data_IF_306904020674
#
_entry.id   IF_306904020674
#
_cell.length_a   1.000
_cell.length_b   1.000
_cell.length_c   1.000
_cell.angle_alpha   90.00
_cell.angle_beta   90.00
_cell.angle_gamma   90.00
#
_symmetry.space_group_name_H-M   'P 1'
#
loop_
_entity.id
_entity.type
_entity.pdbx_description
1 polymer ?
#
# COMPACT_ATOMS: atom_id res chain seq x y z
N UNK A 1 -50.55 1.23 2.20
CA UNK A 1 -49.66 1.20 1.02
C UNK A 1 -49.68 2.21 -0.02
N UNK A 2 -51.09 2.00 -0.27
CA UNK A 2 -51.71 2.80 -1.75
C UNK A 2 -51.29 2.85 -2.96
N UNK A 3 -50.44 1.72 -3.20
CA UNK A 3 -50.49 0.86 -4.44
C UNK A 3 -50.93 -0.82 -4.77
N UNK A 4 -51.10 -0.94 -6.12
CA UNK A 4 -51.66 -2.44 -6.60
C UNK A 4 -50.77 -3.28 -6.06
N UNK A 5 -51.69 -4.32 -6.05
CA UNK A 5 -51.17 -5.65 -5.70
C UNK A 5 -50.27 -6.42 -6.46
N UNK A 6 -49.83 -6.27 -7.14
CA UNK A 6 -48.63 -6.71 -8.11
C UNK A 6 -47.43 -6.05 -7.48
N UNK A 7 -47.52 -4.79 -6.93
CA UNK A 7 -46.19 -4.24 -6.97
C UNK A 7 -45.76 -4.09 -5.06
N UNK A 8 -46.95 -4.30 -4.32
CA UNK A 8 -46.94 -4.65 -3.19
C UNK A 8 -46.13 -6.38 -2.82
N UNK A 9 -46.19 -7.11 -4.04
CA UNK A 9 -45.99 -8.83 -4.19
C UNK A 9 -44.12 -8.37 -4.80
N UNK A 10 -43.98 -7.42 -5.65
CA UNK A 10 -42.58 -7.32 -6.15
C UNK A 10 -41.81 -6.45 -4.97
N UNK A 11 -42.51 -5.78 -4.00
CA UNK A 11 -41.62 -5.74 -2.70
C UNK A 11 -41.69 -6.56 -1.52
N UNK A 12 -42.43 -7.61 -1.68
CA UNK A 12 -42.18 -8.66 -0.99
C UNK A 12 -40.86 -9.59 -1.92
N UNK A 13 -40.66 -9.99 -2.70
CA UNK A 13 -39.94 -10.39 -3.91
C UNK A 13 -38.46 -10.21 -3.06
N UNK A 14 -38.66 -8.51 -3.61
CA UNK A 14 -37.36 -7.82 -3.34
C UNK A 14 -36.43 -7.80 -1.81
N UNK A 15 -37.42 -8.69 -0.86
CA UNK A 15 -37.25 -8.49 0.39
C UNK A 15 -37.56 -6.86 1.70
N UNK A 16 -38.25 -6.00 0.20
CA UNK A 16 -38.45 -4.49 0.87
C UNK A 16 -39.41 -4.41 1.94
N UNK A 17 -40.53 -5.50 2.27
CA UNK A 17 -41.58 -5.95 3.02
C UNK A 17 -41.04 -7.51 3.32
N UNK A 18 -41.21 -7.47 4.53
CA UNK A 18 -41.45 -8.80 5.05
C UNK A 18 -42.75 -10.01 5.09
N UNK A 19 -42.74 -10.62 5.05
CA UNK A 19 -44.05 -11.31 5.15
C UNK A 19 -44.20 -12.42 6.51
N UNK A 20 -45.02 -11.83 7.46
CA UNK A 20 -45.12 -12.84 8.50
C UNK A 20 -44.84 -14.44 8.56
N UNK A 21 -44.11 -15.08 9.34
CA UNK A 21 -43.77 -16.54 9.19
C UNK A 21 -45.27 -17.31 9.40
N UNK A 22 -46.18 -17.18 9.88
CA UNK A 22 -47.66 -17.82 9.93
C UNK A 22 -47.93 -17.75 8.66
N UNK A 23 -47.96 -18.06 7.65
CA UNK A 23 -48.52 -18.56 6.21
C UNK A 23 -47.95 -19.99 5.91
N UNK A 24 -48.25 -21.16 7.01
CA UNK A 24 -47.67 -22.15 6.60
C UNK A 24 -48.72 -23.09 5.48
N UNK A 25 -49.88 -22.74 5.10
CA UNK A 25 -50.99 -22.87 4.43
C UNK A 25 -51.19 -21.98 3.29
N UNK A 26 -50.99 -22.08 2.07
CA UNK A 26 -50.87 -21.27 0.95
C UNK A 26 -52.25 -20.08 0.33
N UNK A 27 -53.32 -20.55 1.34
CA UNK A 27 -54.70 -20.04 1.05
C UNK A 27 -55.27 -18.88 1.57
N UNK A 28 -54.61 -18.10 2.60
CA UNK A 28 -54.29 -17.39 3.59
C UNK A 28 -54.09 -15.89 2.53
N UNK A 29 -54.26 -14.72 2.92
CA UNK A 29 -54.20 -13.11 2.47
C UNK A 29 -52.38 -13.25 2.96
N UNK A 30 -51.97 -13.00 2.88
CA UNK A 30 -50.39 -12.69 3.16
C UNK A 30 -50.28 -11.15 4.03
N UNK A 31 -49.70 -11.75 5.28
CA UNK A 31 -49.88 -10.59 6.04
C UNK A 31 -48.43 -10.31 6.19
N UNK A 32 -47.83 -8.68 6.11
CA UNK A 32 -46.83 -8.04 5.66
C UNK A 32 -46.59 -7.78 7.65
N UNK A 33 -45.24 -7.61 7.46
CA UNK A 33 -44.70 -7.22 9.03
C UNK A 33 -44.64 -5.97 9.14
N UNK A 34 -45.09 -5.40 9.90
CA UNK A 34 -45.68 -4.04 10.27
C UNK A 34 -44.34 -3.06 10.24
N UNK A 35 -43.46 -3.83 11.18
CA UNK A 35 -41.94 -3.18 11.09
C UNK A 35 -41.20 -3.18 9.72
N UNK A 36 -41.59 -3.97 8.66
CA UNK A 36 -40.92 -3.84 7.44
C UNK A 36 -41.77 -3.19 6.84
N UNK A 37 -42.96 -2.60 7.11
CA UNK A 37 -43.83 -0.98 6.13
C UNK A 37 -43.54 -0.06 6.62
N UNK A 38 -42.74 0.24 8.28
CA UNK A 38 -42.44 1.24 8.77
C UNK A 38 -41.20 1.75 8.54
N UNK A 39 -39.83 0.85 8.23
CA UNK A 39 -38.81 0.85 7.69
C UNK A 39 -38.86 1.53 6.18
N UNK A 40 -40.03 1.07 5.56
CA UNK A 40 -39.82 1.27 4.20
C UNK A 40 -40.40 2.71 3.70
N UNK A 41 -41.66 2.97 4.49
CA UNK A 41 -41.78 4.20 4.58
C UNK A 41 -40.79 5.31 5.18
N UNK A 42 -40.17 5.34 6.24
CA UNK A 42 -38.80 5.91 6.95
C UNK A 42 -37.72 6.27 5.98
N UNK A 43 -37.78 4.88 4.47
CA UNK A 43 -36.86 5.06 3.80
C UNK A 43 -36.73 6.26 2.20
N UNK A 44 -38.15 6.86 2.83
CA UNK A 44 -38.94 7.48 1.45
C UNK A 44 -39.44 7.29 0.85
N UNK A 45 -40.16 6.32 0.94
CA UNK A 45 -41.09 5.56 0.47
C UNK A 45 -42.15 6.09 -0.71
N UNK A 46 -41.98 5.36 -2.20
CA UNK A 46 -42.82 5.80 -3.01
C UNK A 46 -42.02 6.55 -4.74
N UNK A 47 -40.62 6.81 -4.09
CA UNK A 47 -39.79 7.14 -5.36
C UNK A 47 -39.53 6.02 -5.79
N UNK A 48 -40.27 5.56 -6.93
CA UNK A 48 -39.84 4.29 -7.56
C UNK A 48 -39.47 3.33 -7.23
N UNK A 49 -39.68 2.06 -8.09
CA UNK A 49 -39.21 0.82 -7.16
C UNK A 49 -37.66 0.60 -7.00
N UNK A 50 -37.30 0.52 -5.95
CA UNK A 50 -36.13 0.18 -5.37
C UNK A 50 -34.88 -0.66 -7.04
N UNK A 51 -33.95 -0.15 -7.35
CA UNK A 51 -33.44 -0.89 -8.09
C UNK A 51 -32.56 -2.06 -7.94
N UNK A 52 -32.65 -2.99 -8.63
CA UNK A 52 -31.56 -4.10 -8.32
C UNK A 52 -30.39 -3.87 -7.93
N UNK A 53 -30.02 -4.19 -6.98
CA UNK A 53 -28.37 -4.17 -6.37
C UNK A 53 -27.14 -3.78 -7.57
N UNK A 54 -27.34 -4.57 -8.83
CA UNK A 54 -26.86 -4.55 -9.98
C UNK A 54 -26.57 -2.68 -10.64
N UNK A 55 -27.96 -2.69 -10.89
CA UNK A 55 -28.04 -1.22 -11.38
C UNK A 55 -27.88 -0.04 -10.21
N UNK A 56 -28.50 -0.55 -9.13
CA UNK A 56 -27.92 0.29 -8.23
C UNK A 56 -26.16 0.98 -8.39
N UNK A 57 -25.18 -0.31 -8.67
CA UNK A 57 -24.36 -0.07 -8.09
C UNK A 57 -24.07 0.52 -9.51
N UNK A 58 -23.85 -0.04 -10.82
CA UNK A 58 -24.12 0.79 -11.95
C UNK A 58 -24.62 2.29 -12.21
N UNK A 59 -25.41 2.86 -11.70
CA UNK A 59 -25.89 4.49 -11.26
C UNK A 59 -24.39 5.01 -10.84
N UNK A 60 -24.44 4.47 -9.36
CA UNK A 60 -23.24 4.73 -8.62
C UNK A 60 -21.96 4.96 -8.87
N UNK A 61 -21.55 3.68 -9.74
CA UNK A 61 -20.54 4.15 -10.25
C UNK A 61 -20.01 4.70 -11.64
N UNK A 62 -21.10 5.10 -12.36
CA UNK A 62 -21.26 6.34 -13.32
C UNK A 62 -21.06 7.96 -13.02
N UNK A 63 -21.78 8.01 -11.74
CA UNK A 63 -21.82 9.16 -10.67
C UNK A 63 -20.64 9.42 -10.25
N UNK A 64 -19.86 8.40 -9.93
CA UNK A 64 -18.91 8.38 -8.56
C UNK A 64 -17.27 9.19 -9.78
N UNK A 65 -17.24 9.15 -10.64
CA UNK A 65 -16.36 9.55 -11.62
C UNK A 65 -14.78 8.45 -11.50
N UNK A 66 -15.25 7.75 -10.63
CA UNK A 66 -14.05 6.83 -10.81
C UNK A 66 -14.27 5.81 -11.32
N UNK A 67 -12.97 5.78 -13.14
CA UNK A 67 -12.91 5.29 -13.84
C UNK A 67 -13.35 3.42 -13.59
N UNK A 68 -12.53 3.29 -13.49
CA UNK A 68 -12.17 1.51 -12.65
C UNK A 68 -13.33 1.27 -11.93
N UNK A 69 -13.99 2.04 -10.86
CA UNK A 69 -14.85 1.17 -10.38
C UNK A 69 -16.12 1.57 -11.18
N UNK A 70 -16.32 2.20 -11.84
CA UNK A 70 -16.97 2.22 -12.94
C UNK A 70 -17.86 1.33 -13.78
N UNK A 71 -16.12 0.74 -14.32
CA UNK A 71 -16.04 -0.23 -15.45
C UNK A 71 -16.64 -1.28 -14.40
N UNK A 72 -16.30 -1.67 -13.33
CA UNK A 72 -16.13 -2.38 -12.32
C UNK A 72 -17.91 -3.27 -12.04
N UNK A 73 -18.67 -1.34 -11.63
CA UNK A 73 -20.03 -1.64 -11.55
C UNK A 73 -20.91 -2.13 -12.98
N UNK A 74 -20.39 -1.37 -14.28
CA UNK A 74 -21.28 -1.45 -15.60
C UNK A 74 -20.54 -3.13 -15.88
N UNK A 75 -19.90 -4.04 -15.48
CA UNK A 75 -19.56 -5.38 -15.72
C UNK A 75 -20.49 -6.07 -14.62
N UNK A 76 -21.26 -5.88 -14.14
CA UNK A 76 -22.18 -6.21 -12.98
C UNK A 76 -23.57 -6.70 -14.66
N UNK A 77 -23.47 -5.96 -15.10
CA UNK A 77 -24.99 -5.37 -15.86
C UNK A 77 -24.74 -6.89 -17.54
N UNK A 78 -25.63 -7.74 -17.24
CA UNK A 78 -25.42 -8.85 -17.77
C UNK A 78 -25.57 -7.98 -19.42
N UNK A 79 -26.40 -7.37 -20.03
CA UNK A 79 -27.10 -7.04 -21.16
C UNK A 79 -26.60 -5.43 -21.54
N UNK A 80 -26.34 -5.51 -22.77
CA UNK A 80 -26.10 -4.36 -23.41
C UNK A 80 -26.78 -2.83 -23.25
N UNK A 81 -28.46 -2.94 -23.03
CA UNK A 81 -29.37 -2.45 -23.11
C UNK A 81 -29.42 -1.94 -21.62
N UNK A 82 -28.90 -2.87 -20.77
CA UNK A 82 -29.26 -2.90 -19.25
C UNK A 82 -27.67 -1.36 -18.78
N UNK A 83 -26.58 -1.42 -19.53
CA UNK A 83 -26.03 -0.71 -19.92
C UNK A 83 -25.91 0.58 -20.49
N UNK A 84 -26.72 0.81 -21.66
CA UNK A 84 -27.24 1.87 -22.62
C UNK A 84 -28.43 2.68 -21.49
N UNK A 85 -29.37 1.36 -21.00
CA UNK A 85 -30.38 2.79 -19.90
C UNK A 85 -30.04 3.54 -18.79
N UNK A 86 -28.61 2.41 -18.19
CA UNK A 86 -27.98 2.98 -16.80
C UNK A 86 -27.46 4.35 -17.21
N UNK A 87 -26.62 4.32 -18.62
CA UNK A 87 -25.93 5.76 -19.38
C UNK A 87 -27.21 7.04 -19.58
N UNK A 88 -28.27 6.12 -20.24
CA UNK A 88 -29.02 7.46 -20.56
C UNK A 88 -30.27 7.81 -19.26
N UNK A 89 -29.82 7.10 -17.88
CA UNK A 89 -30.49 7.84 -16.80
C UNK A 89 -30.13 9.43 -16.55
N UNK A 90 -28.77 9.25 -15.94
CA UNK A 90 -28.00 10.22 -15.89
C UNK A 90 -27.72 11.26 -16.96
N UNK A 91 -27.71 11.24 -18.10
CA UNK A 91 -27.79 11.95 -19.28
C UNK A 91 -29.17 12.58 -19.59
N UNK A 92 -30.40 12.41 -18.46
CA UNK A 92 -31.57 12.77 -18.52
C UNK A 92 -31.60 13.87 -17.35
N UNK A 93 -30.06 14.33 -16.64
CA UNK A 93 -30.54 15.56 -15.55
C UNK A 93 -30.95 14.61 -14.34
N UNK A 94 -31.36 13.23 -13.93
CA UNK A 94 -31.43 13.17 -12.89
C UNK A 94 -30.35 13.19 -11.28
N UNK A 95 -30.72 13.42 -10.79
CA UNK A 95 -29.68 13.77 -9.37
C UNK A 95 -29.15 12.47 -9.06
N UNK A 96 -28.34 12.13 -7.79
CA UNK A 96 -28.08 10.93 -7.27
C UNK A 96 -28.52 11.52 -5.64
N UNK A 97 -29.42 12.54 -5.84
CA UNK A 97 -29.83 12.99 -4.34
C UNK A 97 -31.69 12.53 -4.67
N UNK A 98 -32.14 12.73 -6.07
CA UNK A 98 -33.28 12.18 -6.49
C UNK A 98 -33.43 10.66 -6.69
N UNK A 99 -31.67 10.03 -6.65
CA UNK A 99 -32.38 8.82 -7.32
C UNK A 99 -31.70 7.56 -5.74
N UNK A 100 -31.42 8.95 -4.72
CA UNK A 100 -30.64 8.53 -3.56
C UNK A 100 -31.74 6.83 -2.56
N UNK A 101 -33.05 7.73 -2.85
CA UNK A 101 -33.89 6.22 -2.23
C UNK A 101 -33.89 5.16 -2.75
N UNK A 102 -33.89 5.03 -3.83
CA UNK A 102 -34.22 3.85 -5.27
C UNK A 102 -32.61 2.74 -5.24
N UNK A 103 -31.52 4.11 -4.88
CA UNK A 103 -30.12 3.74 -4.44
C UNK A 103 -29.70 2.64 -2.97
N UNK A 104 -30.71 2.52 -2.34
CA UNK A 104 -31.04 2.11 -0.82
C UNK A 104 -30.53 0.94 -0.61
N UNK A 105 -29.77 -0.01 0.73
CA UNK A 105 -30.00 -1.81 0.64
C UNK A 105 -29.40 -2.30 -0.43
N UNK A 106 -28.13 -1.79 -0.88
CA UNK A 106 -27.13 -2.37 -1.87
C UNK A 106 -26.34 -3.62 -1.35
N UNK A 107 -26.25 -3.38 0.11
CA UNK A 107 -25.93 -4.43 0.96
C UNK A 107 -26.71 -4.67 2.35
N UNK A 108 -26.66 -5.83 2.70
CA UNK A 108 -27.00 -6.19 4.12
C UNK A 108 -26.11 -5.49 5.32
N UNK A 109 -26.82 -4.81 6.23
CA UNK A 109 -26.54 -3.90 7.34
C UNK A 109 -26.16 -5.01 8.62
N UNK A 110 -25.11 -4.94 8.98
CA UNK A 110 -25.00 -6.05 10.08
C UNK A 110 -24.07 -5.67 11.15
N UNK A 111 -25.12 -5.03 12.05
CA UNK A 111 -23.72 -4.66 13.47
C UNK A 111 -22.86 -5.66 14.27
N UNK A 112 -21.65 -5.62 14.34
CA UNK A 112 -20.93 -6.70 15.51
C UNK A 112 -20.41 -5.55 16.26
N UNK A 113 -20.04 -6.83 17.33
CA UNK A 113 -19.23 -5.98 18.16
C UNK A 113 -17.65 -7.02 18.01
N UNK A 114 -16.83 -5.98 18.02
CA UNK A 114 -15.69 -6.90 17.44
C UNK A 114 -14.20 -6.13 18.51
N UNK A 115 -13.53 -7.18 19.00
CA UNK A 115 -12.13 -6.91 20.32
C UNK A 115 -11.42 -5.25 19.17
N UNK A 116 -10.92 -4.94 20.15
CA UNK A 116 -10.03 -3.56 19.48
C UNK A 116 -9.36 -3.80 18.35
N UNK A 117 -8.10 -4.66 18.71
CA UNK A 117 -7.24 -5.47 17.96
C UNK A 117 -7.46 -6.52 16.46
N UNK A 118 -8.70 -7.00 16.89
CA UNK A 118 -9.32 -7.35 15.56
C UNK A 118 -9.74 -6.13 14.67
N UNK A 119 -10.15 -5.14 15.31
CA UNK A 119 -11.05 -4.19 14.60
C UNK A 119 -9.68 -3.15 13.78
N UNK A 120 -8.41 -3.23 14.93
CA UNK A 120 -7.26 -2.31 13.74
C UNK A 120 -6.71 -3.98 12.61
N UNK A 121 -7.54 -4.87 12.86
CA UNK A 121 -6.76 -5.64 11.90
C UNK A 121 -7.48 -5.59 10.51
N UNK A 122 -9.42 -5.74 10.81
CA UNK A 122 -10.12 -5.42 9.82
C UNK A 122 -9.89 -4.21 9.41
N UNK A 123 -9.61 -2.82 9.62
CA UNK A 123 -9.58 -1.46 9.22
C UNK A 123 -8.37 -1.69 8.30
N UNK A 124 -7.27 -2.36 8.20
CA UNK A 124 -6.24 -2.42 7.29
C UNK A 124 -6.07 -3.69 6.21
N UNK A 125 -7.13 -4.43 6.53
CA UNK A 125 -7.00 -5.40 5.44
C UNK A 125 -7.74 -5.01 4.23
N UNK A 126 -6.83 -5.38 3.04
CA UNK A 126 -7.37 -5.62 1.59
C UNK A 126 -8.69 -5.74 1.15
N UNK A 127 -9.48 -6.92 1.79
CA UNK A 127 -10.63 -7.37 1.76
C UNK A 127 -11.59 -6.63 2.17
N UNK A 128 -11.62 -5.36 2.80
CA UNK A 128 -12.61 -4.58 3.39
C UNK A 128 -12.50 -3.68 2.44
N UNK A 129 -13.60 -2.45 2.50
CA UNK A 129 -13.48 -0.97 1.49
C UNK A 129 -14.46 -0.03 2.62
N UNK A 130 -13.38 0.63 3.19
CA UNK A 130 -13.89 1.59 3.98
C UNK A 130 -14.67 2.37 3.36
N UNK A 131 -16.23 2.90 3.87
CA UNK A 131 -16.98 4.01 3.68
C UNK A 131 -17.73 4.54 4.85
N UNK A 132 -18.96 5.40 4.46
CA UNK A 132 -19.81 6.45 5.25
C UNK A 132 -18.71 6.84 6.25
N UNK A 133 -18.64 7.02 7.75
CA UNK A 133 -17.97 8.00 8.56
C UNK A 133 -16.59 7.53 8.60
N UNK A 134 -16.38 6.51 8.41
CA UNK A 134 -14.70 5.40 7.97
C UNK A 134 -14.04 6.13 7.48
N UNK A 135 -14.82 7.06 6.31
CA UNK A 135 -13.91 7.76 5.20
C UNK A 135 -13.54 9.53 5.48
N UNK A 136 -14.32 10.08 6.38
CA UNK A 136 -14.51 11.38 6.71
C UNK A 136 -13.52 11.36 6.79
N UNK A 137 -12.08 11.48 7.49
CA UNK A 137 -11.07 12.01 7.60
C UNK A 137 -10.28 12.17 6.49
N UNK A 138 -10.18 11.01 5.15
CA UNK A 138 -9.62 10.65 4.23
C UNK A 138 -10.50 11.88 3.19
N UNK A 139 -11.79 12.09 3.45
CA UNK A 139 -12.14 13.00 2.45
C UNK A 139 -12.47 15.13 3.11
N UNK A 140 -11.75 14.60 4.53
CA UNK A 140 -12.40 16.43 4.76
C UNK A 140 -13.39 16.40 5.43
N UNK A 141 -14.17 15.60 5.52
CA UNK A 141 -15.65 15.88 6.38
C UNK A 141 -15.74 16.31 7.48
N UNK A 142 -15.13 17.49 8.01
CA UNK A 142 -15.03 17.94 9.35
C UNK A 142 -16.13 17.97 9.91
N UNK A 143 -17.68 18.40 9.28
CA UNK A 143 -19.02 18.06 9.95
C UNK A 143 -18.96 16.80 10.92
N UNK A 144 -18.53 15.85 10.10
CA UNK A 144 -18.84 14.14 10.91
C UNK A 144 -17.70 14.42 12.27
N UNK A 145 -16.61 15.11 12.25
CA UNK A 145 -15.81 14.99 13.20
C UNK A 145 -16.40 15.38 14.77
N UNK A 146 -17.74 16.28 14.48
CA UNK A 146 -18.11 16.69 15.84
C UNK A 146 -19.79 16.43 16.54
N UNK A 147 -20.17 15.15 15.59
CA UNK A 147 -21.61 15.09 15.21
C UNK A 147 -22.09 13.60 15.21
N UNK A 148 -21.51 12.74 14.91
CA UNK A 148 -21.87 11.56 14.69
C UNK A 148 -21.40 10.54 15.99
N UNK A 149 -22.63 10.22 16.57
CA UNK A 149 -22.49 9.64 18.37
C UNK A 149 -21.48 8.38 18.18
N UNK A 150 -20.52 7.91 18.81
CA UNK A 150 -19.17 7.07 18.37
C UNK A 150 -18.97 5.77 18.07
N UNK A 151 -20.53 5.41 18.18
CA UNK A 151 -21.23 4.21 18.56
C UNK A 151 -20.35 3.06 17.43
N UNK A 152 -20.01 3.36 16.10
CA UNK A 152 -19.60 2.35 15.63
C UNK A 152 -18.19 2.99 15.30
N UNK A 153 -16.58 2.41 15.51
CA UNK A 153 -15.41 2.59 15.16
C UNK A 153 -14.80 2.20 13.63
N UNK A 154 -15.67 1.45 13.16
CA UNK A 154 -15.74 0.94 11.84
C UNK A 154 -17.00 0.93 11.22
N UNK A 155 -16.94 1.65 9.79
CA UNK A 155 -17.90 1.12 7.98
C UNK A 155 -17.36 0.66 7.45
N UNK A 156 -17.38 -0.35 6.48
CA UNK A 156 -17.17 -1.22 5.43
C UNK A 156 -17.89 -1.67 4.80
N UNK A 157 -17.79 -2.43 3.90
CA UNK A 157 -17.73 -3.32 2.71
C UNK A 157 -17.08 -4.68 3.08
N UNK A 158 -18.07 -5.58 2.82
CA UNK A 158 -17.05 -6.61 2.87
C UNK A 158 -18.08 -7.77 1.86
N UNK A 159 -17.73 -8.87 1.70
CA UNK A 159 -18.12 -9.29 0.59
C UNK A 159 -18.60 -11.05 1.63
N UNK A 160 -19.91 -11.68 1.48
CA UNK A 160 -20.42 -12.41 2.19
C UNK A 160 -19.84 -13.85 2.32
N UNK A 161 -18.85 -14.03 1.42
CA UNK A 161 -17.65 -15.04 1.96
C UNK A 161 -16.76 -14.45 2.61
N UNK A 162 -16.39 -13.50 2.68
CA UNK A 162 -15.44 -12.49 3.90
C UNK A 162 -16.12 -13.03 5.19
N UNK A 163 -17.25 -12.10 5.25
CA UNK A 163 -18.27 -12.13 6.52
C UNK A 163 -18.20 -13.47 6.95
N UNK A 164 -18.38 -14.50 6.08
CA UNK A 164 -18.77 -15.93 6.66
C UNK A 164 -17.60 -16.27 7.56
N UNK A 165 -16.66 -16.06 7.20
CA UNK A 165 -15.33 -16.62 7.31
C UNK A 165 -15.03 -15.26 9.20
N UNK A 166 -15.32 -14.58 8.74
CA UNK A 166 -15.22 -13.06 9.83
C UNK A 166 -16.46 -13.79 10.86
N UNK A 167 -17.37 -14.36 11.04
CA UNK A 167 -18.47 -14.86 11.74
C UNK A 167 -18.21 -15.88 12.24
N UNK A 168 -17.55 -16.54 11.59
CA UNK A 168 -17.04 -18.19 12.01
C UNK A 168 -16.19 -18.01 13.72
N UNK A 169 -15.53 -17.06 13.32
CA UNK A 169 -14.20 -16.44 13.70
C UNK A 169 -14.62 -15.62 14.90
N UNK A 170 -15.67 -14.60 14.95
CA UNK A 170 -16.19 -13.91 16.34
C UNK A 170 -17.03 -15.44 17.12
N UNK A 171 -17.70 -16.49 16.28
CA UNK A 171 -17.78 -17.57 17.25
C UNK A 171 -17.04 -18.21 17.83
N UNK A 172 -16.01 -18.13 17.60
CA UNK A 172 -14.53 -18.60 18.02
C UNK A 172 -14.41 -18.47 19.63
N UNK A 173 -14.57 -16.59 18.80
CA UNK A 173 -13.91 -15.74 19.99
C UNK A 173 -14.77 -16.24 21.56
N UNK A 174 -15.85 -16.33 21.07
CA UNK A 174 -17.17 -16.31 21.91
C UNK A 174 -17.33 -17.36 23.15
N UNK A 175 -16.73 -18.22 22.41
CA UNK A 175 -16.80 -19.60 23.04
C UNK A 175 -15.60 -20.02 23.81
N UNK A 176 -14.58 -18.76 24.36
CA UNK A 176 -13.52 -19.00 25.14
C UNK A 176 -13.42 -18.60 26.36
N UNK A 177 -13.92 -17.53 26.94
CA UNK A 177 -13.19 -16.21 28.09
C UNK A 177 -14.65 -15.96 28.38
N UNK A 178 -14.56 -15.97 29.76
CA UNK A 178 -15.86 -15.14 30.84
C UNK A 178 -15.42 -13.83 30.32
N UNK A 179 -16.70 -12.96 31.00
CA UNK A 179 -16.55 -11.81 31.58
C UNK A 179 -15.64 -10.46 31.26
N UNK A 180 -14.46 -10.76 31.07
CA UNK A 180 -13.23 -9.11 30.77
C UNK A 180 -13.34 -8.79 29.25
N UNK A 181 -13.29 -9.83 28.33
CA UNK A 181 -12.83 -9.52 26.75
C UNK A 181 -14.17 -8.92 26.40
N UNK A 182 -15.30 -8.51 26.53
CA UNK A 182 -17.18 -7.83 26.00
C UNK A 182 -16.39 -6.20 26.51
N UNK A 183 -15.38 -6.63 27.70
CA UNK A 183 -15.49 -4.63 27.95
C UNK A 183 -14.63 -3.83 26.95
N UNK A 184 -14.15 -4.24 26.23
CA UNK A 184 -12.85 -3.38 24.85
C UNK A 184 -13.36 -3.80 23.58
N UNK A 185 -14.72 -4.31 23.42
CA UNK A 185 -15.07 -4.56 22.08
C UNK A 185 -15.61 -2.87 21.52
N UNK A 186 -15.10 -2.85 20.31
CA UNK A 186 -15.29 -1.65 19.52
C UNK A 186 -16.79 -2.05 18.78
N UNK A 187 -17.74 -1.01 18.58
CA UNK A 187 -19.08 -1.96 17.60
C UNK A 187 -18.63 -1.65 16.01
N UNK A 188 -18.62 -2.17 14.90
CA UNK A 188 -18.32 -2.26 13.61
C UNK A 188 -19.64 -2.41 12.62
N UNK A 189 -19.63 -1.21 12.02
CA UNK A 189 -21.05 -1.52 10.55
C UNK A 189 -20.36 -2.24 9.60
N UNK A 190 -20.91 -3.56 8.81
CA UNK A 190 -20.48 -4.03 8.08
C UNK A 190 -21.60 -4.21 6.91
N UNK A 191 -21.36 -3.72 5.97
CA UNK A 191 -22.24 -3.72 4.43
C UNK A 191 -22.12 -4.99 3.75
N UNK A 192 -22.48 -5.96 3.85
CA UNK A 192 -22.22 -7.65 3.57
C UNK A 192 -22.55 -7.34 2.06
N UNK A 193 -22.50 -7.80 1.46
CA UNK A 193 -22.26 -7.62 -0.24
C UNK A 193 -22.66 -8.85 -0.90
N UNK A 194 -23.96 -9.26 -1.44
CA UNK A 194 -24.23 -10.46 -1.79
C UNK A 194 -23.73 -10.95 -3.64
N UNK A 195 -22.81 -11.71 -3.79
CA UNK A 195 -22.52 -11.59 -5.15
C UNK A 195 -23.17 -10.85 -6.62
N UNK A 196 -22.90 -10.30 -7.46
CA UNK A 196 -21.27 -9.78 -7.77
C UNK A 196 -20.93 -8.81 -6.60
N UNK A 197 -19.76 -8.83 -6.33
CA UNK A 197 -18.77 -7.99 -5.69
C UNK A 197 -18.63 -6.62 -6.66
N UNK A 198 -18.92 -5.62 -6.47
CA UNK A 198 -18.62 -4.39 -7.14
C UNK A 198 -17.56 -3.44 -7.18
N UNK A 199 -16.19 -3.30 -5.75
CA UNK A 199 -15.04 -3.07 -5.70
C UNK A 199 -14.18 -3.77 -6.58
N UNK A 200 -13.58 -3.04 -7.29
CA UNK A 200 -11.66 -3.23 -7.66
C UNK A 200 -10.91 -3.84 -6.63
N UNK A 201 -9.95 -4.68 -7.40
CA UNK A 201 -9.16 -5.00 -5.92
C UNK A 201 -8.25 -3.99 -5.92
N UNK A 202 -7.90 -4.11 -4.44
CA UNK A 202 -7.50 -3.13 -4.11
C UNK A 202 -7.96 -1.58 -3.57
N UNK A 203 -9.38 -2.13 -3.58
CA UNK A 203 -9.99 -0.31 -3.49
C UNK A 203 -10.12 -0.32 -1.85
N UNK A 204 -9.26 0.62 -1.26
CA UNK A 204 -9.60 0.68 0.43
C UNK A 204 -10.45 1.46 0.88
N UNK A 205 -10.74 2.12 -0.19
CA UNK A 205 -11.68 3.65 0.20
C UNK A 205 -12.77 4.03 -0.62
N UNK A 206 -14.64 3.52 -0.36
CA UNK A 206 -15.03 4.13 -1.36
C UNK A 206 -14.97 5.78 -2.02
N UNK A 207 -15.75 5.76 -3.32
CA UNK A 207 -15.82 7.17 -3.74
C UNK A 207 -16.78 8.10 -2.90
N UNK A 208 -16.57 9.26 -3.10
CA UNK A 208 -17.71 10.03 -2.38
C UNK A 208 -18.53 10.63 -2.20
N UNK A 209 -19.29 9.62 -3.79
CA UNK A 209 -21.15 9.47 -3.90
C UNK A 209 -21.31 8.36 -2.96
N UNK A 210 -20.77 7.49 -3.11
CA UNK A 210 -21.05 6.21 -2.23
C UNK A 210 -21.02 6.40 -0.79
N UNK A 211 -19.78 6.90 -0.36
CA UNK A 211 -19.95 7.59 1.45
C UNK A 211 -21.34 8.23 1.51
N UNK A 212 -21.81 9.38 1.05
CA UNK A 212 -22.70 9.85 1.42
C UNK A 212 -23.27 9.25 1.06
N UNK A 213 -24.19 8.25 0.13
CA UNK A 213 -24.81 7.43 -0.01
C UNK A 213 -25.14 6.21 1.36
N UNK A 214 -24.15 6.13 1.78
CA UNK A 214 -24.11 5.68 2.91
C UNK A 214 -24.28 5.60 4.26
N UNK A 215 -24.41 6.65 4.11
CA UNK A 215 -24.73 7.51 5.59
C UNK A 215 -26.02 7.63 5.46
N UNK A 216 -26.49 7.68 4.90
CA UNK A 216 -28.38 8.00 4.58
C UNK A 216 -28.54 6.22 4.58
N UNK A 217 -27.96 5.54 4.97
CA UNK A 217 -28.28 4.42 5.59
C UNK A 217 -27.94 3.53 6.98
N UNK A 218 -27.60 5.01 7.55
CA UNK A 218 -27.22 4.79 9.19
C UNK A 218 -28.27 4.78 9.58
N UNK A 219 -28.89 4.33 11.11
CA UNK A 219 -29.67 4.60 11.74
C UNK A 219 -30.26 5.97 12.81
N UNK A 220 -28.30 6.61 12.95
CA UNK A 220 -28.33 8.08 13.62
C UNK A 220 -29.03 9.19 12.65
N UNK A 221 -30.15 10.03 13.17
CA UNK A 221 -30.50 10.66 12.15
C UNK A 221 -29.75 12.07 11.77
N UNK A 222 -28.77 12.49 12.62
CA UNK A 222 -27.91 13.44 12.41
C UNK A 222 -26.80 12.90 11.07
N UNK A 223 -26.26 11.69 11.10
CA UNK A 223 -25.15 10.68 9.91
C UNK A 223 -26.34 11.16 8.71
N UNK A 224 -27.89 10.69 8.72
CA UNK A 224 -28.94 11.17 7.58
C UNK A 224 -28.65 12.35 6.76
N UNK A 225 -28.84 13.42 7.93
CA UNK A 225 -28.51 15.19 7.33
C UNK A 225 -27.30 15.56 6.57
N UNK A 226 -26.60 15.20 7.13
CA UNK A 226 -25.23 15.12 6.62
C UNK A 226 -24.87 14.88 5.30
N UNK A 227 -25.58 12.92 5.29
CA UNK A 227 -25.48 12.77 3.79
C UNK A 227 -26.30 13.29 2.88
N UNK A 228 -27.19 13.52 3.26
CA UNK A 228 -28.06 14.25 2.54
C UNK A 228 -27.36 15.71 1.88
N UNK A 229 -26.86 16.78 3.04
CA UNK A 229 -26.63 17.96 2.43
C UNK A 229 -24.76 17.54 1.93
N UNK A 230 -24.07 16.68 2.04
CA UNK A 230 -23.12 16.12 0.89
C UNK A 230 -23.32 15.59 -0.33
N UNK A 231 -24.60 14.81 -0.80
CA UNK A 231 -24.99 14.63 -1.71
C UNK A 231 -25.56 15.77 -2.52
N UNK A 232 -26.13 16.77 -1.94
CA UNK A 232 -26.72 18.02 -3.00
C UNK A 232 -25.54 18.95 -2.77
N UNK A 233 -24.12 18.89 -2.18
CA UNK A 233 -22.47 19.57 -2.65
C UNK A 233 -21.78 18.76 -3.83
N UNK A 234 -22.10 18.18 -3.92
CA UNK A 234 -21.35 16.93 -5.06
C UNK A 234 -22.74 16.71 -6.66
N UNK A 235 -23.56 17.56 -6.46
CA UNK A 235 -24.52 17.53 -7.38
C UNK A 235 -23.49 19.31 -8.27
N UNK A 236 -22.78 20.02 -7.73
CA UNK A 236 -22.73 21.01 -7.88
C UNK A 236 -21.09 20.89 -8.68
N UNK A 237 -20.42 19.84 -8.09
CA UNK A 237 -19.04 19.69 -7.79
C UNK A 237 -18.48 18.66 -8.72
N UNK A 238 -17.29 18.11 -8.97
CA UNK A 238 -17.05 16.99 -9.51
C UNK A 238 -16.18 16.05 -8.45
N UNK A 239 -16.65 14.78 -8.42
CA UNK A 239 -16.59 13.89 -6.85
C UNK A 239 -14.99 14.00 -7.04
N UNK A 240 -14.38 14.02 -5.63
CA UNK A 240 -13.21 13.58 -5.40
C UNK A 240 -13.19 12.46 -5.07
N UNK A 241 -11.81 11.71 -6.05
CA UNK A 241 -11.39 10.06 -6.30
C UNK A 241 -9.86 10.23 -5.23
N UNK A 242 -10.27 9.68 -4.66
CA UNK A 242 -9.00 9.27 -3.58
C UNK A 242 -7.77 8.25 -4.22
N UNK A 243 -6.88 8.07 -3.89
CA UNK A 243 -5.47 7.49 -5.23
C UNK A 243 -5.57 6.20 -4.48
N UNK A 244 -5.38 5.18 -5.09
CA UNK A 244 -5.24 3.56 -5.24
C UNK A 244 -3.83 2.89 -4.46
N UNK A 245 -3.81 2.33 -3.72
CA UNK A 245 -2.80 1.71 -3.84
C UNK A 245 -2.38 0.83 -4.66
N UNK A 246 -0.96 1.26 -4.95
CA UNK A 246 0.09 0.56 -6.50
C UNK A 246 -0.44 -0.97 -6.34
N UNK A 247 -0.31 -1.14 -7.72
CA UNK A 247 -0.90 -2.77 -7.96
C UNK A 247 0.22 -3.79 -7.83
N UNK A 248 0.58 -4.15 -6.38
CA UNK A 248 1.32 -5.32 -6.14
C UNK A 248 0.69 -5.76 -5.20
N UNK A 249 -0.24 -6.47 -5.15
CA UNK A 249 -1.62 -7.42 -4.77
C UNK A 249 -1.80 -8.60 -5.41
N UNK A 250 -0.95 -9.58 -4.58
CA UNK A 250 -1.28 -10.75 -4.53
C UNK A 250 -3.00 -11.03 -4.89
N UNK A 251 -3.34 -11.77 -5.76
CA UNK A 251 -4.56 -12.21 -5.40
C UNK A 251 -5.36 -13.07 -4.36
N UNK A 252 -6.68 -12.14 -4.53
CA UNK A 252 -8.17 -12.57 -3.48
C UNK A 252 -7.49 -14.00 -2.86
N UNK A 253 -6.53 -13.47 -1.47
CA UNK A 253 -6.71 -14.02 -0.52
C UNK A 253 -6.61 -13.54 0.71
N UNK A 254 -7.92 -12.89 1.39
CA UNK A 254 -8.02 -11.85 2.49
C UNK A 254 -6.13 -12.62 3.40
N UNK A 255 -5.34 -11.52 3.74
CA UNK A 255 -4.45 -11.85 4.74
C UNK A 255 -5.09 -12.14 6.17
N UNK A 256 -6.34 -10.84 6.36
CA UNK A 256 -6.88 -11.84 7.45
C UNK A 256 -8.21 -12.90 7.87
N UNK A 257 -8.27 -13.02 6.61
CA UNK A 257 -9.14 -14.38 6.60
C UNK A 257 -8.36 -15.53 6.66
N UNK A 258 -7.17 -15.40 6.05
CA UNK A 258 -6.19 -16.88 6.06
C UNK A 258 -5.64 -16.84 7.52
N UNK A 259 -5.53 -15.96 7.72
CA UNK A 259 -4.57 -15.75 9.31
C UNK A 259 -5.68 -16.47 10.31
N UNK A 260 -6.46 -16.23 10.48
CA UNK A 260 -7.48 -16.55 11.17
C UNK A 260 -8.24 -18.03 11.10
N UNK A 261 -8.66 -18.81 10.04
CA UNK A 261 -8.87 -19.93 9.81
C UNK A 261 -7.64 -20.63 10.37
N UNK A 262 -5.96 -20.14 10.63
CA UNK A 262 -4.78 -21.33 11.78
C UNK A 262 -5.37 -20.95 12.79
N UNK A 263 -6.42 -20.06 13.58
CA UNK A 263 -6.68 -19.88 14.47
C UNK A 263 -7.05 -21.35 15.57
N UNK A 264 -7.51 -22.12 15.24
CA UNK A 264 -7.99 -23.38 15.69
C UNK A 264 -6.99 -24.61 15.69
N UNK A 265 -5.93 -24.58 14.87
CA UNK A 265 -4.87 -25.56 14.71
C UNK A 265 -3.88 -24.88 15.69
N UNK A 266 -3.71 -25.37 17.11
CA UNK A 266 -2.85 -24.92 17.91
C UNK A 266 -2.75 -23.38 18.74
N UNK A 267 -2.90 -23.46 19.92
CA UNK A 267 -2.24 -23.23 21.01
C UNK A 267 -0.96 -23.26 20.77
N UNK A 268 -0.37 -21.97 20.03
CA UNK A 268 1.06 -21.67 20.23
C UNK A 268 1.44 -20.57 19.91
N UNK A 269 1.80 -20.00 20.38
CA UNK A 269 1.93 -18.46 20.31
C UNK A 269 2.88 -17.90 18.91
N UNK A 270 2.25 -17.28 17.89
CA UNK A 270 3.01 -16.69 16.88
C UNK A 270 3.83 -15.31 18.03
N UNK A 271 5.37 -16.19 18.38
CA UNK A 271 6.34 -15.61 19.08
C UNK A 271 6.55 -15.03 16.96
N UNK A 272 7.02 -13.52 17.85
CA UNK A 272 7.85 -12.75 16.61
C UNK A 272 8.92 -13.94 16.11
N UNK A 273 8.77 -14.46 15.31
CA UNK A 273 10.31 -15.53 14.57
C UNK A 273 11.28 -14.51 14.71
N UNK A 274 12.04 -14.15 15.28
CA UNK A 274 13.69 -13.95 15.62
C UNK A 274 14.65 -14.55 14.46
N UNK A 275 14.34 -13.92 13.44
CA UNK A 275 15.46 -14.81 12.40
C UNK A 275 14.51 -14.94 10.74
N UNK A 276 13.17 -14.73 11.05
CA UNK A 276 12.12 -14.66 9.56
C UNK A 276 12.49 -13.83 8.49
N UNK A 277 13.55 -14.13 7.70
CA UNK A 277 13.67 -12.46 7.13
C UNK A 277 13.11 -12.00 5.87
N UNK A 278 11.66 -12.32 6.01
CA UNK A 278 10.40 -11.86 5.46
C UNK A 278 9.68 -10.37 6.22
N UNK A 279 9.83 -10.82 7.96
CA UNK A 279 9.04 -9.87 8.98
C UNK A 279 10.24 -9.63 9.69
N UNK A 280 11.67 -9.92 9.92
CA UNK A 280 12.59 -9.25 10.86
C UNK A 280 13.81 -8.54 9.52
N UNK A 281 13.83 -7.42 10.11
CA UNK A 281 14.68 -6.57 8.81
C UNK A 281 16.41 -6.98 9.42
N UNK A 282 16.65 -7.40 10.61
CA UNK A 282 18.22 -8.18 11.37
C UNK A 282 18.20 -9.46 10.65
N UNK A 283 17.04 -10.29 10.67
CA UNK A 283 17.01 -11.50 9.83
C UNK A 283 17.18 -11.68 8.07
N UNK A 284 16.98 -10.51 7.77
CA UNK A 284 16.57 -10.19 6.13
C UNK A 284 18.30 -9.36 6.13
N UNK A 285 18.76 -8.82 6.86
CA UNK A 285 20.46 -8.63 6.77
C UNK A 285 21.03 -9.96 6.77
N UNK A 286 20.45 -10.60 7.31
CA UNK A 286 21.42 -12.27 7.86
C UNK A 286 21.42 -12.98 6.58
N UNK A 287 20.26 -12.97 6.35
CA UNK A 287 20.04 -13.81 4.87
C UNK A 287 20.79 -13.12 3.42
N UNK A 288 20.84 -11.71 3.30
CA UNK A 288 21.65 -11.38 2.39
C UNK A 288 22.95 -11.69 2.86
N UNK A 289 23.73 -11.07 3.69
CA UNK A 289 25.04 -11.62 4.27
C UNK A 289 25.52 -13.28 3.82
N UNK A 290 24.20 -14.08 4.46
CA UNK A 290 24.54 -15.61 4.08
C UNK A 290 24.91 -16.04 3.03
N UNK A 291 23.58 -15.45 1.90
CA UNK A 291 23.65 -15.43 0.86
C UNK A 291 24.53 -14.70 -0.51
N UNK A 292 25.38 -13.64 0.08
CA UNK A 292 26.82 -13.41 -0.38
C UNK A 292 27.92 -13.91 0.24
N UNK A 293 27.45 -15.16 1.14
CA UNK A 293 29.02 -15.36 1.65
C UNK A 293 29.09 -16.27 1.53
N UNK A 294 27.62 -17.45 1.37
CA UNK A 294 27.85 -18.62 0.86
C UNK A 294 28.70 -18.41 -1.19
N UNK A 295 28.53 -17.34 -1.65
CA UNK A 295 28.91 -16.94 -3.09
C UNK A 295 30.20 -16.41 -2.86
N UNK A 296 31.48 -16.57 -1.45
CA UNK A 296 32.40 -16.18 -1.45
C UNK A 296 32.63 -14.42 -1.78
N UNK A 297 33.53 -14.34 -2.97
CA UNK A 297 34.24 -13.24 -3.52
C UNK A 297 33.39 -12.48 -4.57
N UNK A 298 32.60 -12.98 -5.48
CA UNK A 298 31.42 -13.05 -6.39
C UNK A 298 30.62 -11.88 -5.82
N UNK A 299 30.63 -11.06 -6.86
CA UNK A 299 29.52 -10.26 -6.63
C UNK A 299 28.04 -10.96 -6.61
N UNK A 300 26.79 -10.66 -6.74
CA UNK A 300 25.46 -11.15 -6.66
C UNK A 300 24.87 -10.08 -7.19
N UNK A 301 24.09 -10.35 -8.18
CA UNK A 301 22.65 -9.39 -8.25
C UNK A 301 22.12 -8.83 -7.36
N UNK A 302 21.37 -8.32 -6.90
CA UNK A 302 20.24 -8.05 -6.14
C UNK A 302 19.12 -8.78 -6.43
N UNK A 303 18.79 -8.81 -8.05
CA UNK A 303 17.55 -10.31 -7.98
C UNK A 303 18.14 -11.43 -7.58
N UNK A 304 19.20 -11.76 -8.13
CA UNK A 304 19.68 -13.32 -7.53
C UNK A 304 19.74 -13.11 -5.79
N UNK A 305 20.12 -12.39 -4.91
CA UNK A 305 19.83 -12.28 -3.58
C UNK A 305 18.44 -11.93 -3.03
N UNK A 306 17.63 -11.41 -3.94
CA UNK A 306 16.30 -10.69 -3.51
C UNK A 306 15.66 -12.57 -3.71
N UNK A 307 15.59 -13.58 -4.91
CA UNK A 307 14.90 -14.64 -5.11
C UNK A 307 15.55 -16.22 -3.99
N UNK A 308 16.89 -15.86 -3.36
CA UNK A 308 17.60 -16.74 -2.76
C UNK A 308 17.38 -16.53 -1.35
N UNK A 309 16.92 -15.25 -0.87
CA UNK A 309 16.78 -14.61 0.46
C UNK A 309 14.80 -14.70 0.37
N UNK A 310 14.59 -14.79 -0.35
CA UNK A 310 12.71 -14.82 -0.24
C UNK A 310 12.07 -13.37 0.09
N UNK A 311 13.00 -12.47 -0.52
CA UNK A 311 12.76 -10.77 -0.15
C UNK A 311 12.10 -9.97 -1.04
N UNK A 312 10.98 -9.25 -0.91
CA UNK A 312 10.55 -8.12 -1.63
C UNK A 312 11.53 -7.00 -2.02
N UNK A 313 11.54 -6.16 -2.71
CA UNK A 313 12.42 -5.29 -3.37
C UNK A 313 12.56 -4.26 -1.88
N UNK A 314 11.05 -3.72 -1.63
CA UNK A 314 11.40 -2.92 -0.23
C UNK A 314 12.08 -3.23 0.91
N UNK A 315 11.58 -4.77 1.25
CA UNK A 315 12.52 -6.01 2.59
C UNK A 315 13.34 -5.60 2.33
N UNK A 316 14.42 -5.77 1.00
CA UNK A 316 15.74 -5.83 0.63
C UNK A 316 16.13 -4.22 0.85
N UNK A 317 16.05 -3.53 0.22
CA UNK A 317 16.36 -1.95 0.41
C UNK A 317 16.12 -2.03 2.20
N UNK A 318 15.36 -2.20 3.05
CA UNK A 318 15.67 -1.75 4.54
C UNK A 318 16.79 -2.95 5.15
N UNK A 319 16.78 -3.97 4.78
CA UNK A 319 17.57 -4.90 4.95
C UNK A 319 18.90 -4.16 4.51
N UNK A 320 19.38 -3.81 3.03
CA UNK A 320 20.80 -3.10 2.83
C UNK A 320 20.86 -2.00 4.23
N UNK A 321 19.57 -1.20 4.07
CA UNK A 321 20.00 0.06 4.62
C UNK A 321 20.45 -0.28 6.21
N UNK A 322 19.68 -1.59 6.47
CA UNK A 322 19.65 -1.84 8.18
C UNK A 322 21.60 -2.38 8.67
N UNK A 323 22.28 -2.70 7.37
CA UNK A 323 23.52 -3.52 6.99
C UNK A 323 24.82 -1.66 6.88
N UNK A 324 24.10 -1.04 6.68
CA UNK A 324 24.95 0.06 6.56
C UNK A 324 24.95 0.90 7.84
N UNK A 325 23.68 1.02 8.86
CA UNK A 325 23.88 0.96 10.26
C UNK A 325 24.75 0.19 10.83
N UNK A 326 24.23 -0.71 10.94
CA UNK A 326 24.73 -1.83 11.61
C UNK A 326 25.17 -3.20 10.70
N UNK A 327 26.71 -2.65 10.52
CA UNK A 327 27.45 -3.79 9.85
C UNK A 327 27.92 -5.57 10.32
N UNK A 328 28.16 -6.47 9.34
CA UNK A 328 28.16 -7.70 10.47
C UNK A 328 29.92 -7.47 11.24
N UNK A 329 30.13 -8.19 11.92
CA UNK A 329 31.62 -7.84 12.84
C UNK A 329 32.75 -7.78 11.89
N UNK A 330 33.55 -7.08 11.74
CA UNK A 330 34.72 -7.36 10.71
C UNK A 330 34.52 -7.07 9.63
N UNK A 331 32.87 -7.41 8.90
CA UNK A 331 32.79 -7.41 7.53
C UNK A 331 31.82 -6.11 7.10
N UNK A 332 31.96 -5.85 5.60
CA UNK A 332 31.07 -4.92 5.25
C UNK A 332 30.24 -5.33 4.19
N UNK A 333 29.04 -4.62 3.73
CA UNK A 333 28.82 -5.21 2.49
C UNK A 333 28.48 -3.48 1.64
N UNK A 334 29.26 -4.37 0.33
CA UNK A 334 29.23 -2.87 -0.87
C UNK A 334 28.21 -3.01 -1.91
N UNK A 335 27.78 -1.53 -2.36
CA UNK A 335 26.86 -2.28 -3.77
C UNK A 335 27.54 -1.51 -4.62
N UNK A 336 27.39 -2.29 -6.17
CA UNK A 336 28.24 -1.31 -6.78
C UNK A 336 27.14 -1.63 -8.02
N UNK A 337 26.39 -0.48 -8.62
CA UNK A 337 25.75 -0.68 -9.53
C UNK A 337 24.50 -1.68 -9.04
N UNK A 338 24.00 -2.51 -9.73
CA UNK A 338 23.26 -3.81 -9.01
C UNK A 338 23.81 -5.09 -8.72
N UNK A 339 24.93 -4.77 -8.29
CA UNK A 339 25.68 -5.91 -7.61
C UNK A 339 26.17 -5.35 -6.07
N UNK A 340 25.80 -6.54 -5.16
CA UNK A 340 26.27 -6.74 -3.67
C UNK A 340 27.63 -7.43 -3.59
N UNK A 341 29.04 -7.06 -2.92
CA UNK A 341 29.55 -7.72 -2.44
C UNK A 341 30.03 -7.64 -0.83
N UNK A 342 30.40 -9.01 -0.14
CA UNK A 342 31.04 -8.77 0.99
C UNK A 342 32.34 -8.41 0.90
N UNK A 343 32.80 -7.49 1.73
CA UNK A 343 34.05 -7.10 2.11
C UNK A 343 34.73 -6.72 3.55
N UNK A 344 35.89 -7.14 3.61
CA UNK A 344 36.47 -7.26 5.11
C UNK A 344 36.19 -5.33 5.81
N UNK A 345 35.17 -5.71 6.57
CA UNK A 345 35.55 -3.97 7.12
C UNK A 345 36.56 -3.53 7.49
N UNK A 346 36.62 -1.72 7.63
CA UNK A 346 37.93 -1.19 8.06
C UNK A 346 38.81 -1.44 9.18
N UNK A 347 37.99 -1.70 9.85
CA UNK A 347 38.84 -1.86 11.23
C UNK A 347 39.70 -3.25 11.31
N UNK A 348 39.01 -4.15 10.69
CA UNK A 348 39.77 -5.13 10.65
C UNK A 348 41.55 -5.37 9.51
N UNK A 349 41.34 -3.67 8.78
CA UNK A 349 42.48 -3.74 7.90
C UNK A 349 44.00 -4.29 7.97
N UNK A 350 44.42 -4.03 8.91
CA UNK A 350 45.99 -4.12 9.70
C UNK A 350 46.16 -5.62 10.06
N UNK A 351 45.01 -6.29 10.28
CA UNK A 351 45.04 -7.95 10.01
C UNK A 351 44.94 -8.61 8.88
N UNK A 352 44.24 -7.81 7.97
CA UNK A 352 44.06 -8.28 7.00
C UNK A 352 45.34 -8.34 5.87
N UNK A 353 45.64 -6.96 5.86
CA UNK A 353 47.08 -7.01 5.26
C UNK A 353 48.11 -7.55 5.30
N UNK A 354 48.70 -7.62 7.56
CA UNK A 354 49.37 -8.70 7.98
C UNK A 354 49.20 -10.09 7.41
N UNK A 355 48.19 -10.77 6.94
CA UNK A 355 47.60 -11.98 6.65
C UNK A 355 48.03 -12.63 5.33
N UNK A 356 47.44 -11.09 4.23
CA UNK A 356 47.77 -11.12 2.90
C UNK A 356 49.31 -11.70 2.46
N UNK A 357 49.88 -10.91 3.22
CA UNK A 357 51.65 -10.48 2.61
C UNK A 357 51.51 -9.78 1.76
N UNK A 358 50.63 -8.55 1.11
CA UNK A 358 50.57 -8.31 0.38
C UNK A 358 50.85 -7.02 0.48
N UNK A 359 51.56 -6.44 -0.57
CA UNK A 359 52.70 -5.09 -0.60
C UNK A 359 51.65 -3.88 -0.73
N UNK A 360 51.31 -3.46 0.32
CA UNK A 360 50.49 -2.18 -0.20
C UNK A 360 50.06 -1.27 -1.05
N UNK A 361 49.04 -1.30 -1.57
CA UNK A 361 48.97 -0.86 -3.15
C UNK A 361 49.34 0.59 -2.76
N UNK A 362 50.89 1.22 -3.74
CA UNK A 362 51.38 2.58 -3.14
C UNK A 362 49.71 3.77 -3.36
N UNK A 363 49.46 4.41 -2.45
CA UNK A 363 48.56 5.18 -2.26
C UNK A 363 48.97 6.19 -3.44
N UNK A 364 47.39 6.58 -4.02
CA UNK A 364 47.51 7.91 -4.72
C UNK A 364 48.29 9.12 -4.18
N UNK A 365 48.82 9.63 -4.72
CA UNK A 365 49.55 10.99 -4.43
C UNK A 365 48.61 11.95 -4.90
N UNK A 366 48.98 13.17 -3.89
CA UNK A 366 47.98 13.84 -3.65
C UNK A 366 48.08 14.93 -5.44
N UNK A 367 48.39 14.60 -6.12
CA UNK A 367 48.15 15.17 -7.30
C UNK A 367 47.68 14.37 -8.52
N UNK A 368 47.63 12.97 -8.59
CA UNK A 368 46.89 12.04 -8.80
C UNK A 368 45.00 11.69 -8.44
N UNK A 369 45.39 12.18 -7.24
CA UNK A 369 43.54 12.24 -6.16
C UNK A 369 43.00 13.80 -7.34
N UNK A 370 43.64 14.91 -6.85
CA UNK A 370 43.18 16.43 -7.54
C UNK A 370 43.01 15.58 -9.10
N UNK A 371 43.99 15.22 -10.27
CA UNK A 371 43.27 14.60 -11.39
C UNK A 371 41.96 13.76 -11.23
N UNK A 372 42.19 13.02 -10.46
CA UNK A 372 40.84 12.00 -10.41
C UNK A 372 39.86 13.01 -10.30
N UNK A 373 39.68 13.52 -9.14
CA UNK A 373 38.84 14.56 -8.58
C UNK A 373 38.19 15.52 -10.16
N UNK A 374 38.88 15.99 -10.62
CA UNK A 374 38.78 16.73 -12.10
C UNK A 374 38.02 15.95 -13.29
N UNK A 375 38.68 15.19 -13.14
CA UNK A 375 37.61 13.87 -14.15
C UNK A 375 36.41 13.04 -13.98
N UNK A 376 36.38 13.00 -12.56
CA UNK A 376 34.85 12.34 -11.95
C UNK A 376 33.71 13.70 -11.87
N UNK A 377 34.41 14.85 -12.21
CA UNK A 377 32.71 15.90 -12.05
C UNK A 377 32.72 16.65 -13.31
N UNK A 378 34.15 16.22 -14.31
CA UNK A 378 33.81 16.98 -15.56
C UNK A 378 33.84 16.45 -16.44
N UNK A 379 33.87 14.88 -16.50
CA UNK A 379 34.07 13.87 -17.45
C UNK A 379 32.99 14.57 -18.06
N UNK A 380 32.80 13.90 -19.71
CA UNK A 380 33.81 13.97 -20.68
C UNK A 380 34.80 14.86 -20.43
N UNK A 381 36.03 14.56 -20.07
CA UNK A 381 36.95 15.91 -20.20
C UNK A 381 38.43 15.56 -20.94
N UNK A 382 38.82 16.64 -21.44
CA UNK A 382 40.52 16.42 -22.36
C UNK A 382 41.09 16.37 -21.43
N UNK A 383 42.65 16.40 -21.73
CA UNK A 383 43.84 16.31 -21.26
C UNK A 383 44.05 17.71 -20.87
N UNK A 384 43.95 18.48 -21.97
CA UNK A 384 44.57 19.90 -22.03
C UNK A 384 43.43 20.53 -20.96
N UNK A 385 42.13 20.22 -20.59
CA UNK A 385 40.96 20.63 -19.29
C UNK A 385 41.43 20.12 -18.23
N UNK A 386 42.11 18.97 -18.28
CA UNK A 386 42.75 19.01 -17.02
C UNK A 386 43.45 19.65 -16.12
N UNK A 387 44.72 20.29 -17.01
CA UNK A 387 45.83 21.29 -16.77
C UNK A 387 45.31 22.37 -16.93
N UNK A 388 44.22 22.99 -17.00
CA UNK A 388 43.65 23.99 -17.47
C UNK A 388 43.64 24.58 -15.52
N UNK A 389 42.26 23.39 -15.24
CA UNK A 389 41.68 23.33 -13.98
C UNK A 389 42.86 23.03 -13.15
N UNK A 390 43.81 22.22 -13.26
CA UNK A 390 44.98 22.24 -12.39
C UNK A 390 45.96 23.35 -12.16
N UNK A 391 46.03 24.29 -12.94
CA UNK A 391 47.11 25.06 -13.49
C UNK A 391 48.34 24.33 -13.34
N UNK A 392 48.70 23.18 -13.73
CA UNK A 392 50.10 22.60 -13.56
C UNK A 392 50.10 21.15 -14.18
N UNK A 393 50.98 20.98 -14.85
CA UNK A 393 51.19 19.71 -15.69
C UNK A 393 50.58 18.18 -15.36
N UNK A 394 50.26 17.43 -15.58
CA UNK A 394 49.26 16.38 -14.71
C UNK A 394 49.69 14.79 -15.50
N UNK A 395 50.51 15.02 -16.00
CA UNK A 395 50.51 14.02 -17.56
C UNK A 395 51.07 12.63 -16.39
N UNK A 396 52.28 12.85 -15.93
CA UNK A 396 52.32 11.71 -14.81
C UNK A 396 51.37 10.76 -13.81
N UNK A 397 50.49 11.72 -13.17
CA UNK A 397 49.10 11.21 -12.46
C UNK A 397 48.23 10.95 -13.35
N UNK A 398 48.16 11.19 -14.50
CA UNK A 398 47.07 10.62 -15.45
C UNK A 398 47.56 9.29 -16.20
N UNK A 399 48.64 8.98 -16.31
CA UNK A 399 49.24 7.72 -16.79
C UNK A 399 48.79 6.97 -15.96
N UNK A 400 49.47 7.35 -14.59
CA UNK A 400 49.07 6.53 -12.88
C UNK A 400 47.60 5.83 -13.07
N UNK A 401 46.81 7.19 -13.29
CA UNK A 401 45.05 7.14 -13.57
C UNK A 401 44.91 5.33 -14.46
N UNK A 402 45.17 6.09 -15.62
CA UNK A 402 44.92 4.99 -16.79
C UNK A 402 45.54 3.53 -16.77
N UNK A 403 46.65 3.38 -15.86
CA UNK A 403 47.54 2.39 -15.70
C UNK A 403 47.09 1.36 -14.68
N UNK A 404 46.46 1.94 -13.78
CA UNK A 404 45.25 1.65 -12.27
C UNK A 404 43.51 1.39 -13.28
N UNK A 405 43.65 1.49 -14.17
CA UNK A 405 41.90 1.45 -14.84
C UNK A 405 41.53 2.29 -14.01
N UNK A 406 41.53 3.15 -13.19
CA UNK A 406 40.40 4.08 -12.40
C UNK A 406 39.93 5.29 -13.73
N UNK A 407 40.53 5.83 -14.51
CA UNK A 407 39.87 6.45 -15.76
C UNK A 407 40.42 5.99 -17.21
N UNK A 408 39.51 6.28 -18.24
CA UNK A 408 39.18 5.59 -19.75
C UNK A 408 39.52 6.52 -20.11
N UNK A 409 39.66 6.46 -21.39
CA UNK A 409 39.16 6.97 -23.34
C UNK A 409 37.96 6.61 -23.11
N UNK A 410 37.21 7.57 -23.98
CA UNK A 410 35.13 7.06 -24.20
C UNK A 410 36.11 6.89 -26.14
N UNK A 411 34.82 6.64 -26.99
CA UNK A 411 35.09 6.91 -28.34
C UNK A 411 35.62 7.92 -29.12
N UNK A 412 35.70 9.57 -28.16
CA UNK A 412 36.47 10.58 -28.56
C UNK A 412 37.50 11.08 -27.81
N UNK A 413 38.53 9.56 -27.39
CA UNK A 413 39.59 10.66 -26.48
C UNK A 413 39.37 11.12 -25.64
N UNK A 414 38.66 11.76 -24.65
CA UNK A 414 38.53 11.99 -23.59
C UNK A 414 38.16 11.14 -22.33
N UNK A 415 38.80 11.80 -21.23
CA UNK A 415 39.00 11.02 -19.95
C UNK A 415 37.56 11.01 -19.59
N UNK A 416 37.17 9.69 -18.82
CA UNK A 416 36.01 9.64 -18.31
C UNK A 416 36.63 8.36 -17.04
N UNK A 417 35.74 8.39 -15.80
CA UNK A 417 35.68 7.28 -14.92
C UNK A 417 35.09 5.44 -15.32
N UNK A 418 36.17 5.01 -14.64
CA UNK A 418 35.63 3.24 -14.93
C UNK A 418 34.83 2.66 -13.81
N UNK A 419 34.67 1.94 -13.75
CA UNK A 419 33.87 0.49 -12.92
C UNK A 419 34.83 0.63 -12.02
N UNK A 420 36.17 0.57 -12.34
CA UNK A 420 37.19 0.48 -11.17
C UNK A 420 37.04 1.89 -9.95
N UNK A 421 36.90 2.74 -10.65
CA UNK A 421 36.74 4.16 -9.67
C UNK A 421 35.67 4.11 -8.64
N UNK A 422 34.38 3.56 -9.35
CA UNK A 422 33.21 3.56 -8.42
C UNK A 422 34.05 2.47 -6.96
N UNK A 423 34.37 0.96 -7.22
CA UNK A 423 34.86 0.28 -6.56
C UNK A 423 35.76 1.08 -5.44
N UNK A 424 37.05 1.88 -6.01
CA UNK A 424 38.03 2.44 -5.67
C UNK A 424 37.15 3.16 -4.41
N UNK A 425 36.47 4.14 -4.74
CA UNK A 425 36.02 5.58 -3.66
C UNK A 425 34.62 4.75 -2.90
N UNK A 426 34.22 3.35 -2.99
CA UNK A 426 32.86 2.66 -2.31
C UNK A 426 31.52 3.72 -3.10
N UNK A 427 31.12 3.79 -4.05
CA UNK A 427 30.36 4.80 -4.78
C UNK A 427 29.06 3.47 -5.56
N UNK A 428 28.15 3.76 -5.70
CA UNK A 428 27.55 3.12 -6.05
C UNK A 428 26.73 3.61 -8.05
N UNK A 429 26.99 4.80 -8.22
CA UNK A 429 27.06 5.23 -9.02
C UNK A 429 27.70 6.80 -9.08
N UNK A 430 27.26 7.28 -10.27
CA UNK A 430 28.02 9.01 -10.39
C UNK A 430 27.21 10.15 -9.72
N UNK A 431 26.13 9.53 -9.52
CA UNK A 431 25.17 10.83 -9.10
C UNK A 431 25.28 10.51 -7.62
N UNK A 432 25.77 9.74 -7.15
CA UNK A 432 26.11 9.42 -5.58
C UNK A 432 27.23 10.72 -5.27
N UNK A 433 27.86 11.19 -6.08
CA UNK A 433 28.54 12.10 -5.99
C UNK A 433 28.63 12.99 -5.08
N UNK A 434 29.60 13.61 -4.09
CA UNK A 434 28.90 14.80 -3.19
C UNK A 434 28.95 16.50 -4.18
N UNK A 435 28.11 17.07 -4.05
CA UNK A 435 28.13 18.44 -4.33
C UNK A 435 29.24 19.26 -4.25
N UNK A 436 29.82 20.21 -5.29
CA UNK A 436 30.93 20.52 -4.99
C UNK A 436 30.99 21.99 -3.92
N UNK A 437 29.79 22.48 -3.74
CA UNK A 437 29.62 23.34 -2.53
C UNK A 437 29.84 23.37 -1.67
N UNK A 438 30.60 22.29 -0.74
CA UNK A 438 30.14 22.27 0.88
C UNK A 438 32.04 21.08 0.86
N UNK A 439 32.69 20.40 0.18
CA UNK A 439 33.57 19.77 0.31
C UNK A 439 34.80 20.01 -0.97
N UNK A 440 36.19 19.69 -0.22
CA UNK A 440 37.19 19.49 -1.31
C UNK A 440 37.35 17.92 -0.99
N UNK A 441 37.02 17.33 -2.05
CA UNK A 441 37.13 16.45 -2.62
C UNK A 441 38.11 15.00 -2.50
N UNK A 442 39.18 15.80 -1.83
CA UNK A 442 40.91 15.29 -1.45
C UNK A 442 40.43 15.06 -0.48
N UNK A 443 39.73 15.75 0.53
CA UNK A 443 39.41 15.55 2.18
C UNK A 443 38.44 14.12 2.17
N UNK A 444 37.29 14.02 1.24
CA UNK A 444 36.30 13.15 1.19
C UNK A 444 36.43 11.65 0.97
N UNK A 445 37.82 12.00 -0.16
CA UNK A 445 37.92 10.25 -0.82
C UNK A 445 38.86 9.87 0.24
N UNK A 446 39.59 10.63 0.74
CA UNK A 446 40.50 10.03 1.84
C UNK A 446 39.59 9.70 3.32
N UNK A 447 39.16 10.92 3.89
CA UNK A 447 38.05 10.06 4.45
C UNK A 447 37.09 8.62 3.62
N UNK A 448 36.63 8.41 2.99
CA UNK A 448 35.61 7.43 2.35
C UNK A 448 36.64 6.30 2.39
N UNK A 449 37.74 6.51 1.98
CA UNK A 449 39.09 5.25 2.24
C UNK A 449 39.15 5.08 3.30
N UNK A 450 39.29 5.72 4.32
CA UNK A 450 39.59 5.01 5.44
C UNK A 450 38.17 4.92 6.48
N UNK A 451 37.21 5.41 6.18
CA UNK A 451 35.92 4.92 6.50
C UNK A 451 34.71 3.94 6.21
N UNK A 452 35.68 3.37 4.87
CA UNK A 452 34.82 2.28 4.17
C UNK A 452 33.64 2.75 3.43
N UNK A 453 33.35 3.65 3.07
CA UNK A 453 32.19 4.42 2.13
C UNK A 453 30.97 5.48 2.81
N UNK A 454 31.40 5.65 4.30
CA UNK A 454 30.76 6.70 5.10
C UNK A 454 30.98 8.15 4.88
N UNK A 455 29.80 9.22 4.95
CA UNK A 455 29.80 10.57 4.83
C UNK A 455 30.64 10.75 6.41
N UNK A 456 31.94 11.18 6.39
CA UNK A 456 32.28 12.18 7.57
C UNK A 456 31.08 12.75 8.20
N UNK A 457 31.09 12.17 9.47
CA UNK A 457 29.73 12.84 10.10
C UNK A 457 30.53 14.18 10.88
N UNK A 458 30.40 15.16 10.22
CA UNK A 458 30.37 16.64 11.16
C UNK A 458 30.65 16.59 12.49
N UNK A 459 31.95 16.12 12.68
CA UNK A 459 32.53 16.96 14.43
C UNK A 459 33.03 18.03 13.76
N UNK A 460 32.76 19.34 14.59
CA UNK A 460 33.27 20.35 14.77
C UNK A 460 34.92 20.81 14.25
#
# INVERSE_FOLDING_TARGET
LGRDRTRVYALLRSGDLLAAADTEDGAGPVRIVRASVERWLAAGGASGAPLSARNAWALIGLASGDQPFSERCLGLLERAEEVSRTRARLARGETLVELAPRLRRRATLIVRHVPRDLRDALESDAALVRTGASVAAAYVWSELAGGVDPSWRLDAYISEEAFSVLQEQLNQLDVGGSDESHKLADRVLLRVVDQPWPFPPNYPIVPQPLAALDLLDYPDQVARCIGRELLNALGDTRPVVLARRSATARAMTSPVMGKLLERNGRRAERRRVEGDPRTDTRAAAAHIVGVLWASASQGLTVKEIRAAAGLSRERFEDAYEFLGESPPLGLGVQRHGDELRLVTAPEVCSSVERHLNTPRPVPLSSAALEVLAVVAYRQPIARSGVEHIRGSASDSAIATLLERGLIAHNPHHLFVTTRAFLEFVGLRDLADLPTLSEHRFAAVVTGYIQTGGREPTGGA
#
